data_IF_507697207019
#
_entry.id   IF_507697207019
#
_cell.length_a   1.000
_cell.length_b   1.000
_cell.length_c   1.000
_cell.angle_alpha   90.00
_cell.angle_beta   90.00
_cell.angle_gamma   90.00
#
_symmetry.space_group_name_H-M   'P 1'
#
loop_
_entity.id
_entity.type
_entity.pdbx_description
1 polymer ?
#
# COMPACT_ATOMS: atom_id res chain seq x y z
N UNK A 1 -0.01 16.36 -10.89
CA UNK A 1 -0.53 17.65 -10.09
C UNK A 1 -1.38 18.60 -10.51
N UNK A 2 -0.96 19.01 -12.34
CA UNK A 2 -2.14 19.23 -13.45
C UNK A 2 -3.65 18.74 -13.49
N UNK A 3 -3.58 17.58 -13.74
CA UNK A 3 -4.87 17.35 -13.57
C UNK A 3 -6.09 17.74 -12.54
N UNK A 4 -5.14 17.27 -11.20
CA UNK A 4 -5.95 17.70 -9.89
C UNK A 4 -6.72 18.78 -9.95
N UNK A 5 -5.45 19.70 -10.29
CA UNK A 5 -5.54 21.28 -10.29
C UNK A 5 -7.41 21.61 -11.55
N UNK A 6 -6.81 20.88 -12.75
CA UNK A 6 -8.10 21.13 -13.50
C UNK A 6 -9.32 20.57 -12.85
N UNK A 7 -9.54 19.44 -12.33
CA UNK A 7 -10.92 18.59 -11.41
C UNK A 7 -11.26 19.73 -10.27
N UNK A 8 -10.21 20.46 -9.84
CA UNK A 8 -10.57 20.97 -8.59
C UNK A 8 -11.47 22.36 -8.87
N UNK A 9 -10.84 22.95 -9.60
CA UNK A 9 -11.82 24.21 -10.71
C UNK A 9 -12.95 23.51 -11.33
N UNK A 10 -12.78 22.73 -12.13
CA UNK A 10 -14.13 22.15 -12.74
C UNK A 10 -15.38 21.73 -11.77
N UNK A 11 -14.92 21.35 -10.38
CA UNK A 11 -15.80 20.45 -9.06
C UNK A 11 -16.53 22.35 -8.88
N UNK A 12 -15.30 23.22 -8.50
CA UNK A 12 -15.95 24.45 -8.05
C UNK A 12 -17.26 25.36 -8.98
N UNK A 13 -16.93 25.32 -10.51
CA UNK A 13 -18.00 25.72 -11.51
C UNK A 13 -19.20 24.95 -11.75
N UNK A 14 -18.93 23.71 -11.39
CA UNK A 14 -20.34 22.63 -11.92
C UNK A 14 -20.19 21.30 -10.97
N UNK A 15 -20.17 20.98 -9.97
CA UNK A 15 -19.90 19.84 -9.10
C UNK A 15 -20.60 18.51 -9.50
N UNK A 16 -20.12 17.76 -10.30
CA UNK A 16 -20.84 16.57 -10.31
C UNK A 16 -20.15 15.19 -9.88
N UNK A 17 -20.59 14.17 -10.06
CA UNK A 17 -20.26 12.85 -9.64
C UNK A 17 -18.81 12.11 -10.14
N UNK A 18 -18.75 12.53 -11.35
CA UNK A 18 -17.73 11.92 -12.31
C UNK A 18 -16.62 12.91 -12.36
N UNK A 19 -16.51 14.14 -12.48
CA UNK A 19 -15.73 15.10 -11.88
C UNK A 19 -14.60 14.79 -10.69
N UNK A 20 -15.62 14.40 -9.55
CA UNK A 20 -15.23 14.25 -8.46
C UNK A 20 -14.59 12.66 -8.20
N UNK A 21 -14.71 11.54 -8.99
CA UNK A 21 -14.43 10.27 -8.90
C UNK A 21 -13.28 10.46 -9.87
N UNK A 22 -13.15 11.39 -10.68
CA UNK A 22 -11.59 11.62 -11.65
C UNK A 22 -10.63 12.53 -10.72
N UNK A 23 -11.49 13.41 -9.87
CA UNK A 23 -10.34 13.81 -8.54
C UNK A 23 -9.48 12.83 -7.74
N UNK A 24 -10.42 12.11 -6.90
CA UNK A 24 -10.58 11.03 -6.31
C UNK A 24 -9.46 10.05 -6.96
N UNK A 25 -9.48 9.39 -8.51
CA UNK A 25 -8.34 8.64 -9.18
C UNK A 25 -7.31 9.82 -9.10
N UNK A 26 -7.09 10.91 -9.61
CA UNK A 26 -6.17 11.88 -9.21
C UNK A 26 -5.35 11.76 -8.24
N UNK A 27 -6.22 11.39 -7.30
CA UNK A 27 -5.72 11.58 -5.63
C UNK A 27 -4.83 10.36 -5.01
N UNK A 28 -5.72 9.44 -5.63
CA UNK A 28 -4.94 7.74 -5.24
C UNK A 28 -3.74 7.49 -5.74
N UNK A 29 -3.70 8.19 -7.19
CA UNK A 29 -2.56 7.99 -7.91
C UNK A 29 -1.39 9.21 -7.56
N UNK A 30 -1.26 9.95 -6.20
CA UNK A 30 -0.14 10.69 -5.84
C UNK A 30 -0.60 9.69 -4.59
N UNK A 31 -0.80 8.90 -3.93
CA UNK A 31 -0.96 8.49 -2.79
C UNK A 31 -1.22 8.98 -1.70
N UNK A 32 -2.28 9.88 -2.15
CA UNK A 32 -3.23 10.83 -1.03
C UNK A 32 -4.60 10.51 -0.71
N UNK A 33 -4.43 9.24 -0.02
CA UNK A 33 -5.35 8.48 0.05
C UNK A 33 -6.36 8.21 0.72
N UNK A 34 -6.38 9.39 2.12
CA UNK A 34 -7.55 9.99 3.01
C UNK A 34 -8.48 11.06 2.03
N UNK A 35 -7.48 12.04 1.49
CA UNK A 35 -8.49 12.72 0.95
C UNK A 35 -9.37 11.90 -0.38
N UNK A 36 -8.76 11.18 -1.50
CA UNK A 36 -9.73 9.94 -1.91
C UNK A 36 -10.50 9.55 -1.35
N UNK A 37 -10.47 8.90 -0.08
CA UNK A 37 -11.72 8.36 0.33
C UNK A 37 -12.80 9.47 1.11
N UNK A 38 -12.34 10.17 0.90
CA UNK A 38 -13.19 11.27 1.67
C UNK A 38 -14.19 11.67 0.62
N UNK A 39 -13.69 12.17 -0.60
CA UNK A 39 -14.37 12.23 -1.80
C UNK A 39 -15.06 11.10 -2.30
N UNK A 40 -14.51 10.26 -2.56
CA UNK A 40 -15.46 8.62 -2.61
C UNK A 40 -16.71 8.75 -1.87
N UNK A 41 -16.57 8.62 -1.02
CA UNK A 41 -17.84 8.64 0.58
C UNK A 41 -18.82 9.77 0.35
N UNK A 42 -18.24 11.18 -0.59
CA UNK A 42 -18.88 11.98 -0.49
C UNK A 42 -19.98 12.07 -1.69
N UNK A 43 -19.26 11.12 -2.87
CA UNK A 43 -20.15 10.51 -4.05
C UNK A 43 -21.06 9.39 -3.47
N UNK A 44 -20.82 8.67 -2.54
CA UNK A 44 -21.49 7.69 -2.17
C UNK A 44 -23.00 7.94 -1.62
N UNK A 45 -22.52 8.70 -0.80
CA UNK A 45 -23.38 9.83 0.06
C UNK A 45 -24.64 10.54 -0.62
N UNK A 46 -23.96 10.58 -2.13
CA UNK A 46 -25.48 11.34 -2.54
C UNK A 46 -25.16 12.88 -2.74
N UNK A 47 -23.94 13.36 -2.51
CA UNK A 47 -23.37 14.78 -2.06
C UNK A 47 -23.33 15.29 -3.83
N UNK A 48 -23.29 14.77 -4.67
CA UNK A 48 -22.95 15.34 -6.08
C UNK A 48 -24.32 14.90 -7.21
N UNK A 49 -24.30 15.44 -7.85
CA UNK A 49 -25.13 15.51 -9.21
C UNK A 49 -24.88 14.01 -10.04
N UNK A 50 -25.54 13.35 -9.99
CA UNK A 50 -25.41 11.82 -10.68
C UNK A 50 -24.67 11.11 -9.68
N UNK A 51 -24.82 11.53 -8.42
CA UNK A 51 -24.44 10.39 -7.88
C UNK A 51 -25.04 8.70 -7.39
N UNK A 52 -26.54 8.77 -8.14
CA UNK A 52 -27.71 7.29 -8.08
C UNK A 52 -27.75 6.79 -9.13
N UNK A 53 -26.54 7.22 -9.91
CA UNK A 53 -26.48 6.84 -11.15
C UNK A 53 -25.85 4.87 -11.10
N UNK A 54 -25.84 3.90 -11.42
CA UNK A 54 -25.41 2.75 -11.26
C UNK A 54 -24.10 3.05 -11.38
N UNK A 55 -23.72 3.41 -12.81
CA UNK A 55 -22.72 3.64 -13.06
C UNK A 55 -21.36 4.33 -12.29
N UNK A 56 -22.22 5.12 -11.76
CA UNK A 56 -21.25 6.35 -10.75
C UNK A 56 -21.23 5.15 -9.59
N UNK A 57 -21.89 4.41 -8.98
CA UNK A 57 -22.35 3.13 -8.00
C UNK A 57 -20.76 2.73 -8.05
N UNK A 58 -20.94 1.89 -9.22
CA UNK A 58 -20.22 0.65 -9.74
C UNK A 58 -18.59 1.33 -9.79
N UNK A 59 -18.22 2.57 -10.04
CA UNK A 59 -17.04 3.43 -10.26
C UNK A 59 -16.54 3.94 -9.04
N UNK A 60 -17.11 4.31 -8.16
CA UNK A 60 -17.30 4.61 -6.49
C UNK A 60 -16.46 3.03 -5.85
N UNK A 61 -17.44 1.97 -5.66
CA UNK A 61 -16.66 0.94 -5.50
C UNK A 61 -15.39 0.40 -6.29
N UNK A 62 -15.38 0.35 -6.99
CA UNK A 62 -14.09 0.41 -7.90
C UNK A 62 -12.79 0.77 -7.47
N UNK A 63 -12.86 2.12 -7.42
CA UNK A 63 -11.64 3.16 -6.81
C UNK A 63 -11.66 2.63 -5.27
N UNK A 64 -12.73 2.36 -4.59
CA UNK A 64 -12.93 1.99 -2.85
C UNK A 64 -11.84 1.15 -3.17
N UNK A 65 -11.82 -0.14 -3.67
CA UNK A 65 -10.97 -1.20 -3.78
C UNK A 65 -9.86 -1.03 -4.33
N UNK A 66 -9.52 -0.57 -5.37
CA UNK A 66 -8.12 0.31 -5.45
C UNK A 66 -7.43 0.51 -4.12
N UNK A 67 -8.05 2.08 -3.54
CA UNK A 67 -7.65 2.36 -2.68
C UNK A 67 -7.63 1.43 -1.39
N UNK A 68 -8.18 0.28 -0.75
CA UNK A 68 -7.67 -0.30 -0.33
C UNK A 68 -6.71 -1.49 -0.45
N UNK A 69 -6.58 -1.55 -1.99
CA UNK A 69 -5.52 -2.17 -2.12
C UNK A 69 -4.10 -1.91 -1.79
N UNK A 70 -4.02 -0.14 -1.89
CA UNK A 70 -2.93 0.27 -1.73
C UNK A 70 -2.30 0.87 -0.19
N UNK A 71 -3.76 0.48 0.76
CA UNK A 71 -3.14 0.82 2.24
C UNK A 71 -2.91 -0.33 3.27
N UNK A 72 -1.71 -0.11 3.74
CA UNK A 72 -1.82 -1.28 4.96
C UNK A 72 -2.72 -1.68 5.22
N UNK A 73 -2.86 -2.86 5.77
CA UNK A 73 -4.00 -3.66 6.56
C UNK A 73 -4.34 -2.49 7.70
N UNK A 74 -5.49 -2.23 8.04
CA UNK A 74 -6.01 -1.39 9.70
C UNK A 74 -5.35 -1.81 10.55
N UNK A 75 -5.27 -3.17 10.54
CA UNK A 75 -4.32 -3.26 12.15
C UNK A 75 -2.69 -2.58 12.00
N UNK A 76 -2.15 -2.37 11.04
CA UNK A 76 -0.92 -1.68 11.21
C UNK A 76 -1.57 -0.28 10.99
N UNK A 77 -1.97 0.39 10.24
CA UNK A 77 -2.24 1.46 10.55
C UNK A 77 -2.67 2.55 11.43
N UNK A 78 -3.02 1.98 12.63
CA UNK A 78 -2.66 2.90 14.04
C UNK A 78 -2.05 2.52 15.08
N UNK A 79 -1.20 1.76 14.70
CA UNK A 79 0.54 1.33 15.49
C UNK A 79 1.05 2.69 15.81
N UNK A 80 1.26 3.22 16.70
CA UNK A 80 2.33 4.77 17.20
C UNK A 80 3.77 4.29 16.70
N UNK A 81 4.22 5.00 16.28
CA UNK A 81 5.45 4.90 15.98
C UNK A 81 5.94 3.97 14.91
N UNK A 82 4.90 3.35 14.02
CA UNK A 82 5.15 2.63 12.95
C UNK A 82 4.91 3.60 11.39
N UNK A 83 5.62 4.33 11.16
CA UNK A 83 6.39 5.29 10.25
C UNK A 83 7.14 4.02 9.59
N UNK A 84 6.83 3.77 8.32
CA UNK A 84 7.43 2.52 7.34
C UNK A 84 9.12 3.46 6.85
N UNK A 85 9.63 4.30 7.52
CA UNK A 85 10.53 5.38 7.52
C UNK A 85 11.91 3.93 7.06
N UNK A 86 12.56 4.39 6.39
CA UNK A 86 14.03 3.77 5.91
C UNK A 86 14.35 2.83 6.97
N UNK A 87 14.52 3.71 8.49
CA UNK A 87 15.28 2.95 9.63
C UNK A 87 14.51 1.88 10.20
N UNK A 88 13.08 1.73 9.53
CA UNK A 88 12.32 0.48 10.05
C UNK A 88 12.57 -0.35 9.08
N UNK A 89 12.60 -0.41 8.47
CA UNK A 89 12.79 -1.44 7.31
C UNK A 89 14.06 -1.49 7.05
N UNK A 90 15.39 -0.87 7.64
CA UNK A 90 17.11 -1.45 8.29
C UNK A 90 16.66 -1.99 9.66
N UNK A 91 15.43 -1.62 10.16
CA UNK A 91 15.95 -2.24 11.71
C UNK A 91 15.03 -3.84 11.69
N UNK A 92 14.16 -3.94 10.72
CA UNK A 92 13.25 -5.06 10.32
C UNK A 92 14.58 -6.42 9.75
N UNK A 93 15.25 -5.86 8.51
CA UNK A 93 16.15 -6.50 7.91
C UNK A 93 17.66 -7.00 8.76
N UNK A 94 18.09 -6.32 9.56
CA UNK A 94 19.37 -6.35 10.92
C UNK A 94 18.49 -7.21 11.72
N UNK A 95 17.15 -7.36 12.24
CA UNK A 95 16.58 -8.45 12.93
C UNK A 95 16.63 -9.61 12.18
N UNK A 96 15.87 -9.96 10.56
CA UNK A 96 16.15 -11.09 10.04
C UNK A 96 17.22 -11.56 9.62
N UNK A 97 18.72 -10.93 9.67
CA UNK A 97 19.76 -11.06 10.00
C UNK A 97 20.54 -11.79 10.87
N UNK A 98 19.85 -11.29 11.76
CA UNK A 98 20.06 -11.71 13.40
C UNK A 98 19.65 -13.41 13.86
N UNK A 99 18.28 -13.14 13.39
CA UNK A 99 17.62 -14.12 13.48
C UNK A 99 17.97 -15.68 12.61
N UNK A 100 18.66 -15.08 11.53
CA UNK A 100 18.87 -15.72 10.40
C UNK A 100 20.66 -15.86 10.39
N UNK A 101 21.11 -15.85 11.96
CA UNK A 101 22.36 -16.59 11.94
C UNK A 101 22.63 -17.92 11.07
N UNK A 102 24.10 -17.61 10.35
CA UNK A 102 23.86 -18.56 9.13
C UNK A 102 23.79 -19.89 9.46
N UNK A 103 22.93 -20.14 9.43
CA UNK A 103 22.80 -22.00 9.48
C UNK A 103 23.37 -22.38 8.34
N UNK A 104 24.41 -22.78 8.60
CA UNK A 104 24.76 -23.68 7.53
C UNK A 104 23.66 -24.30 6.22
N UNK A 105 23.95 -24.37 5.43
CA UNK A 105 23.53 -24.59 4.23
C UNK A 105 23.35 -26.61 4.14
N UNK A 106 24.49 -27.25 5.23
CA UNK A 106 25.05 -28.32 4.84
C UNK A 106 23.73 -29.12 6.51
N UNK A 107 23.23 -30.50 5.79
CA UNK A 107 22.46 -31.46 7.07
C UNK A 107 23.74 -31.70 7.76
N UNK A 108 23.04 -31.94 9.09
CA UNK A 108 23.98 -32.22 10.10
C UNK A 108 25.11 -33.75 10.05
N UNK A 109 25.00 -34.27 8.90
CA UNK A 109 25.60 -35.07 8.93
C UNK A 109 26.62 -35.23 7.87
N UNK A 110 26.68 -33.70 7.28
CA UNK A 110 27.87 -33.46 6.49
C UNK A 110 29.08 -32.03 7.78
N UNK A 111 28.65 -32.26 8.75
CA UNK A 111 29.74 -31.11 9.46
C UNK A 111 30.68 -32.89 10.34
N UNK A 112 30.31 -33.44 10.35
CA UNK A 112 30.60 -35.44 11.32
C UNK A 112 31.62 -35.19 9.85
N UNK A 113 31.66 -35.21 8.69
CA UNK A 113 32.36 -36.23 7.88
C UNK A 113 33.12 -35.01 7.53
N UNK A 114 33.32 -33.46 8.05
CA UNK A 114 34.45 -32.35 7.72
C UNK A 114 35.34 -32.35 8.71
N UNK A 115 35.51 -33.77 9.76
CA UNK A 115 36.90 -34.03 10.43
C UNK A 115 37.24 -35.04 9.85
N UNK A 116 36.83 -36.09 9.21
CA UNK A 116 37.74 -36.49 8.82
C UNK A 116 38.30 -36.60 7.47
N UNK A 117 38.01 -34.98 6.93
CA UNK A 117 39.01 -35.08 5.81
C UNK A 117 40.22 -34.50 5.48
N UNK A 118 40.41 -34.20 6.74
CA UNK A 118 42.27 -33.72 7.10
C UNK A 118 43.13 -34.88 7.06
N UNK A 119 42.60 -36.31 7.36
CA UNK A 119 43.13 -37.36 7.75
C UNK A 119 44.00 -38.36 5.92
N UNK A 120 43.68 -37.89 4.97
CA UNK A 120 43.52 -38.22 3.84
C UNK A 120 44.80 -37.76 2.87
N UNK A 121 45.65 -36.84 3.71
CA UNK A 121 47.13 -36.18 3.03
C UNK A 121 48.09 -36.94 3.67
N UNK A 122 48.51 -38.25 2.74
CA UNK A 122 49.94 -38.95 2.92
C UNK A 122 50.03 -39.58 1.35
#
# INVERSE_FOLDING_TARGET
>A
MAAEVVYKKAQMIYSDSNKACNLAQCLIKQARYDEARYILEDVWRGKYLGSDDTKTKNRVEELLLELDSKQPPPFLQNIPGLDLDDDFVNGLDHLINEWARPKSRRLPIFEEISTFRDQLAC
#
